data_IF_366082042987
#
_entry.id   IF_366082042987
#
_cell.length_a   1.000
_cell.length_b   1.000
_cell.length_c   1.000
_cell.angle_alpha   90.00
_cell.angle_beta   90.00
_cell.angle_gamma   90.00
#
_symmetry.space_group_name_H-M   'P 1'
#
loop_
_entity.id
_entity.type
_entity.pdbx_description
1 polymer ?
#
# COMPACT_ATOMS: atom_id res chain seq x y z
N UNK A 1 -46.01 -2.53 -5.58
CA UNK A 1 -45.10 -2.85 -6.45
C UNK A 1 -43.71 -2.09 -6.00
N UNK A 2 -42.47 -3.09 -5.17
CA UNK A 2 -41.70 -2.35 -4.60
C UNK A 2 -39.96 -2.15 -5.52
N UNK A 3 -40.00 -1.32 -6.03
CA UNK A 3 -38.93 -1.25 -6.78
C UNK A 3 -37.52 -1.24 -5.72
N UNK A 4 -36.97 -2.29 -6.18
CA UNK A 4 -35.50 -2.70 -5.30
C UNK A 4 -34.58 -1.78 -6.06
N UNK A 5 -34.26 -0.62 -5.60
CA UNK A 5 -32.76 0.30 -5.84
C UNK A 5 -31.58 -0.90 -5.86
N UNK A 6 -31.14 -1.63 -7.18
CA UNK A 6 -29.21 -1.97 -6.53
C UNK A 6 -28.77 -0.75 -6.70
N UNK A 7 -28.03 -1.37 -5.36
CA UNK A 7 -26.89 -0.87 -4.90
C UNK A 7 -25.60 -1.55 -6.56
N UNK A 8 -25.53 -0.42 -7.40
CA UNK A 8 -24.16 -0.47 -8.35
C UNK A 8 -23.58 0.36 -7.94
N UNK A 9 -22.93 0.73 -6.77
CA UNK A 9 -21.92 1.30 -6.02
C UNK A 9 -20.76 0.15 -6.06
N UNK A 10 -20.81 -1.02 -5.98
CA UNK A 10 -19.22 -1.86 -5.34
C UNK A 10 -18.20 -2.42 -6.33
N UNK A 11 -18.69 -2.08 -7.84
CA UNK A 11 -17.56 -2.65 -8.94
C UNK A 11 -16.69 -1.51 -9.07
N UNK A 12 -16.71 -0.27 -8.80
CA UNK A 12 -16.22 0.83 -9.61
C UNK A 12 -14.94 0.93 -8.51
N UNK A 13 -15.39 0.32 -7.42
CA UNK A 13 -14.42 0.77 -6.24
C UNK A 13 -13.35 -0.60 -6.21
N UNK A 14 -12.83 -1.92 -7.02
CA UNK A 14 -11.99 -2.68 -7.04
C UNK A 14 -11.50 -2.64 -7.84
N UNK A 15 -11.37 -1.97 -8.85
CA UNK A 15 -10.58 -1.98 -10.46
C UNK A 15 -9.58 -0.98 -9.82
N UNK A 16 -7.86 -1.00 -10.47
CA UNK A 16 -6.85 -0.07 -10.34
C UNK A 16 -7.49 0.95 -10.88
N UNK A 17 -6.78 2.44 -10.05
CA UNK A 17 -6.99 3.91 -10.72
C UNK A 17 -6.75 3.65 -12.57
N UNK A 18 -7.25 4.48 -13.11
CA UNK A 18 -6.80 4.37 -14.32
C UNK A 18 -5.63 5.49 -14.92
N UNK A 19 -5.48 6.18 -14.24
CA UNK A 19 -4.16 6.85 -14.03
C UNK A 19 -3.08 6.72 -12.82
N UNK A 20 -2.89 5.88 -12.87
CA UNK A 20 -2.09 4.97 -11.48
C UNK A 20 -0.57 5.88 -11.03
N UNK A 21 -0.10 7.20 -12.01
CA UNK A 21 0.93 7.59 -11.82
C UNK A 21 0.75 8.57 -11.54
N UNK A 22 -0.49 9.49 -11.03
CA UNK A 22 -1.11 10.74 -11.08
C UNK A 22 -2.25 10.30 -9.54
N UNK A 23 -1.31 11.01 -8.41
CA UNK A 23 -2.02 10.89 -7.35
C UNK A 23 -3.02 11.88 -7.06
N UNK A 24 -3.15 12.87 -7.64
CA UNK A 24 -4.65 13.89 -7.58
C UNK A 24 -5.58 12.70 -8.06
N UNK A 25 -5.57 12.21 -9.44
CA UNK A 25 -6.47 11.50 -10.09
C UNK A 25 -6.51 10.09 -9.56
N UNK A 26 -6.02 9.47 -9.02
CA UNK A 26 -6.19 8.64 -7.85
C UNK A 26 -7.29 8.70 -7.06
N UNK A 27 -6.83 9.73 -6.42
CA UNK A 27 -7.99 10.16 -5.32
C UNK A 27 -9.39 10.55 -5.68
N UNK A 28 -9.53 11.36 -7.03
CA UNK A 28 -10.92 11.98 -7.17
C UNK A 28 -11.07 10.79 -7.89
N UNK A 29 -11.03 9.25 -8.61
CA UNK A 29 -11.53 8.20 -8.80
C UNK A 29 -11.96 7.42 -7.60
N UNK A 30 -11.16 7.28 -6.85
CA UNK A 30 -11.26 6.36 -5.43
C UNK A 30 -11.45 7.51 -4.10
N UNK A 31 -12.67 7.88 -3.97
CA UNK A 31 -12.92 9.06 -3.35
C UNK A 31 -12.50 8.86 -1.90
N UNK A 32 -12.70 7.46 -1.23
CA UNK A 32 -12.43 7.47 -0.16
C UNK A 32 -11.25 6.93 0.27
N UNK A 33 -10.27 6.63 -0.52
CA UNK A 33 -9.02 6.34 -0.68
C UNK A 33 -7.79 7.48 0.14
N UNK A 34 -8.25 8.40 -0.24
CA UNK A 34 -7.56 10.01 0.60
C UNK A 34 -7.68 9.99 2.27
N UNK A 35 -8.95 9.67 2.36
CA UNK A 35 -9.50 9.59 3.94
C UNK A 35 -8.64 8.65 4.54
N UNK A 36 -8.85 7.09 4.19
CA UNK A 36 -8.26 5.75 4.77
C UNK A 36 -6.41 6.06 4.67
N UNK A 37 -6.05 6.64 3.56
CA UNK A 37 -4.35 7.10 3.59
C UNK A 37 -4.19 8.20 4.69
N UNK A 38 -5.01 9.33 4.96
CA UNK A 38 -4.68 10.22 5.64
C UNK A 38 -4.93 9.79 7.03
N UNK A 39 -5.54 9.06 7.37
CA UNK A 39 -5.74 7.79 8.53
C UNK A 39 -4.99 7.47 9.03
N UNK A 40 -4.39 6.74 8.33
CA UNK A 40 -3.24 5.66 8.26
C UNK A 40 -1.82 6.75 8.60
N UNK A 41 -1.59 8.13 7.69
CA UNK A 41 -0.93 8.94 7.79
C UNK A 41 -0.55 9.22 9.11
N UNK A 42 -2.14 9.99 9.46
CA UNK A 42 -2.19 10.46 11.24
C UNK A 42 -1.86 8.88 12.13
N UNK A 43 -2.30 8.09 12.04
CA UNK A 43 -1.67 7.24 13.37
C UNK A 43 -0.51 6.58 13.29
N UNK A 44 0.21 6.24 11.85
CA UNK A 44 1.63 5.91 12.02
C UNK A 44 2.87 6.87 11.52
N UNK A 45 2.57 7.79 10.96
CA UNK A 45 2.98 9.15 10.59
C UNK A 45 4.18 8.96 9.25
N UNK A 46 3.43 7.71 8.49
CA UNK A 46 4.13 7.42 7.09
C UNK A 46 3.30 8.21 6.14
N UNK A 47 3.98 9.28 5.53
CA UNK A 47 3.28 10.21 4.52
C UNK A 47 2.30 9.43 3.27
N UNK A 48 1.42 10.05 3.29
CA UNK A 48 0.31 9.23 1.81
C UNK A 48 1.16 8.91 0.77
N UNK A 49 1.82 10.01 0.48
CA UNK A 49 2.76 9.76 -0.85
C UNK A 49 3.66 8.65 -0.68
N UNK A 50 4.19 8.35 0.29
CA UNK A 50 5.03 7.19 0.95
C UNK A 50 3.92 5.74 0.39
N UNK A 51 3.34 5.95 1.25
CA UNK A 51 2.14 4.84 1.18
C UNK A 51 1.19 4.26 -0.06
N UNK A 52 1.18 4.97 -0.86
CA UNK A 52 0.44 4.87 -2.51
C UNK A 52 2.20 4.62 -3.17
N UNK A 53 2.95 5.08 -3.29
CA UNK A 53 3.88 4.33 -4.10
C UNK A 53 4.54 2.81 -3.84
N UNK A 54 4.48 2.56 -2.25
CA UNK A 54 4.53 0.98 -1.67
C UNK A 54 3.62 0.33 -2.62
N UNK A 55 2.25 0.42 -2.91
CA UNK A 55 0.92 0.14 -3.39
C UNK A 55 1.25 -0.06 -4.30
N UNK A 56 1.40 0.93 -5.36
CA UNK A 56 1.75 1.11 -6.67
C UNK A 56 2.62 0.30 -7.49
N UNK A 57 3.87 -0.05 -6.15
CA UNK A 57 5.30 -1.05 -6.44
C UNK A 57 4.70 -2.45 -6.54
N UNK A 58 3.64 -2.54 -5.12
CA UNK A 58 3.56 -3.75 -4.89
C UNK A 58 2.23 -4.86 -5.63
N UNK A 59 1.50 -3.98 -5.38
CA UNK A 59 0.16 -4.47 -6.63
C UNK A 59 0.25 -3.89 -7.17
N UNK A 60 0.33 -2.39 -7.80
CA UNK A 60 -0.14 -1.86 -9.56
C UNK A 60 -1.56 -1.54 -9.04
N UNK A 61 -2.14 -1.35 -7.54
CA UNK A 61 -3.47 -1.02 -7.06
C UNK A 61 -4.54 -2.03 -7.14
N UNK A 62 -3.92 -3.28 -7.60
CA UNK A 62 -4.85 -4.62 -7.46
C UNK A 62 -5.12 -5.04 -6.11
N UNK A 63 -6.18 -5.34 -5.58
CA UNK A 63 -6.88 -5.52 -4.79
C UNK A 63 -6.30 -7.34 -4.32
N UNK A 64 -6.79 -7.83 -5.62
CA UNK A 64 -6.53 -9.35 -5.64
C UNK A 64 -4.84 -9.92 -6.34
N UNK A 65 -4.07 -9.06 -5.84
CA UNK A 65 -2.91 -9.17 -6.29
C UNK A 65 -2.27 -10.37 -5.75
N UNK A 66 -1.57 -11.57 -6.13
CA UNK A 66 -0.45 -12.15 -5.84
C UNK A 66 0.05 -12.54 -6.69
N UNK A 67 1.75 -13.48 -6.21
CA UNK A 67 2.47 -13.85 -6.81
C UNK A 67 2.22 -14.59 -7.92
N UNK A 68 2.68 -14.90 -9.12
CA UNK A 68 2.77 -15.77 -9.74
C UNK A 68 2.89 -17.41 -9.80
N UNK A 69 2.19 -18.47 -9.86
CA UNK A 69 2.10 -19.55 -9.87
C UNK A 69 3.45 -20.09 -10.32
N UNK A 70 4.34 -20.67 -9.54
CA UNK A 70 5.54 -21.89 -10.60
C UNK A 70 4.87 -22.38 -11.90
N UNK A 71 6.06 -22.35 -13.06
CA UNK A 71 5.85 -23.27 -14.00
C UNK A 71 6.27 -24.48 -13.59
N UNK A 72 5.10 -25.64 -14.34
CA UNK A 72 5.49 -26.97 -14.28
C UNK A 72 4.82 -27.38 -15.60
N UNK A 73 5.70 -27.76 -16.23
CA UNK A 73 5.90 -28.31 -17.79
C UNK A 73 5.62 -26.85 -18.45
N UNK A 74 5.94 -25.83 -18.66
CA UNK A 74 5.80 -24.25 -18.87
C UNK A 74 4.15 -24.16 -18.26
N UNK A 75 3.53 -24.68 -18.04
CA UNK A 75 1.59 -24.33 -17.76
C UNK A 75 2.21 -23.33 -15.79
N UNK A 76 1.69 -22.79 -15.75
CA UNK A 76 1.47 -22.20 -14.30
C UNK A 76 0.07 -23.28 -13.36
N UNK A 77 0.94 -24.35 -12.90
CA UNK A 77 -0.25 -25.23 -12.40
C UNK A 77 0.85 -25.26 -11.10
N UNK A 78 2.02 -24.98 -10.92
CA UNK A 78 2.45 -24.63 -9.49
C UNK A 78 2.29 -23.99 -8.61
N UNK A 79 2.76 -24.51 -7.11
CA UNK A 79 2.88 -23.69 -6.02
C UNK A 79 2.83 -21.77 -6.13
N UNK A 80 2.47 -21.66 -5.09
CA UNK A 80 3.04 -19.84 -5.47
C UNK A 80 4.01 -20.03 -4.82
N UNK A 81 5.28 -19.44 -4.78
CA UNK A 81 6.37 -18.72 -3.94
C UNK A 81 6.25 -18.14 -2.81
N UNK A 82 5.26 -17.49 -2.37
CA UNK A 82 4.94 -16.84 -1.20
C UNK A 82 3.32 -16.73 -1.13
N UNK A 83 3.04 -16.50 0.45
CA UNK A 83 1.40 -16.40 0.64
C UNK A 83 0.95 -14.67 0.53
N UNK A 84 2.15 -13.85 -0.28
CA UNK A 84 1.66 -12.70 -0.55
C UNK A 84 0.38 -11.98 -0.90
N UNK A 85 -0.44 -11.48 -0.69
CA UNK A 85 -1.89 -11.07 -0.87
C UNK A 85 -2.07 -9.64 -1.05
N UNK A 86 -2.68 -8.87 -1.92
CA UNK A 86 -3.67 -7.95 -2.21
C UNK A 86 -2.55 -6.84 -2.32
N UNK A 87 -3.12 -5.59 -1.92
CA UNK A 87 -2.84 -3.78 -2.33
C UNK A 87 -1.65 -3.94 -1.66
N UNK A 88 -0.57 -4.28 -0.37
CA UNK A 88 0.48 -4.19 0.15
C UNK A 88 0.98 -5.52 -0.01
N UNK A 89 0.82 -6.66 -0.28
CA UNK A 89 1.59 -7.95 -0.99
C UNK A 89 1.96 -8.28 0.74
N UNK A 90 1.12 -8.19 1.51
CA UNK A 90 1.21 -8.60 2.77
C UNK A 90 1.50 -10.21 2.67
N UNK A 91 2.57 -10.93 3.58
CA UNK A 91 2.68 -12.16 3.84
C UNK A 91 1.65 -12.95 4.83
N UNK A 92 0.99 -13.97 5.35
CA UNK A 92 0.03 -14.25 5.73
C UNK A 92 0.58 -14.38 7.47
N UNK A 93 1.93 -14.72 7.91
CA UNK A 93 2.11 -14.74 9.06
C UNK A 93 2.56 -12.65 9.34
N UNK A 94 3.24 -11.99 8.50
CA UNK A 94 3.54 -10.55 8.81
C UNK A 94 1.82 -10.06 9.28
N UNK A 95 1.08 -10.25 8.32
CA UNK A 95 -0.11 -9.81 8.82
C UNK A 95 -1.24 -10.45 10.20
N UNK A 96 -0.85 -11.81 10.17
CA UNK A 96 -1.32 -11.69 11.69
C UNK A 96 -0.94 -10.99 12.49
N UNK A 97 0.68 -10.76 12.61
CA UNK A 97 1.13 -10.04 13.62
C UNK A 97 1.04 -8.82 13.45
N UNK A 98 0.67 -8.11 12.34
CA UNK A 98 0.00 -6.68 12.16
C UNK A 98 -1.66 -6.58 13.06
N UNK A 99 -2.32 -7.98 12.84
CA UNK A 99 -3.94 -7.95 13.45
C UNK A 99 -3.91 -7.90 15.03
N UNK A 100 -3.13 -8.56 15.53
CA UNK A 100 -2.16 -8.91 16.87
C UNK A 100 -2.01 -7.94 17.53
N UNK A 101 -0.78 -6.70 16.67
CA UNK A 101 -0.52 -5.79 17.32
C UNK A 101 -1.12 -5.02 17.49
N UNK A 102 -2.26 -4.37 16.88
CA UNK A 102 -3.09 -3.28 16.47
C UNK A 102 -4.71 -3.85 16.79
N UNK A 103 -5.00 -4.78 16.91
CA UNK A 103 -6.36 -5.29 17.58
C UNK A 103 -7.78 -5.49 16.35
N UNK A 104 -6.90 -5.15 15.03
CA UNK A 104 -7.44 -5.12 13.54
C UNK A 104 -7.38 -6.64 13.08
N UNK A 105 -8.59 -7.77 14.10
CA UNK A 105 -8.77 -8.81 13.67
C UNK A 105 -9.76 -9.15 12.51
N UNK A 106 -9.99 -8.01 12.21
CA UNK A 106 -11.44 -8.01 11.19
C UNK A 106 -10.52 -7.35 9.54
N UNK A 107 -9.63 -7.21 9.67
CA UNK A 107 -8.72 -6.75 8.85
C UNK A 107 -8.97 -7.58 7.33
N UNK A 108 -8.72 -6.97 6.13
CA UNK A 108 -8.75 -7.80 5.04
C UNK A 108 -7.70 -7.33 4.18
N UNK A 109 -6.59 -8.18 3.49
CA UNK A 109 -5.56 -7.69 2.10
C UNK A 109 -5.90 -7.02 1.30
N UNK A 110 -6.99 -7.03 1.19
CA UNK A 110 -7.91 -6.75 -0.43
C UNK A 110 -8.62 -5.88 -0.02
N UNK A 111 -8.73 -5.20 1.11
CA UNK A 111 -9.73 -4.04 1.67
C UNK A 111 -8.31 -2.50 1.28
N UNK A 112 -8.60 -1.21 1.12
CA UNK A 112 -7.47 -0.20 0.65
C UNK A 112 -7.25 0.20 2.10
N UNK A 113 -8.00 0.18 2.68
CA UNK A 113 -7.71 1.08 4.43
C UNK A 113 -7.21 0.64 4.93
N UNK A 114 -7.03 -0.95 4.87
CA UNK A 114 -7.18 -1.92 6.02
C UNK A 114 -5.22 -2.10 5.26
N UNK A 115 -5.16 -2.07 3.84
CA UNK A 115 -3.39 -2.56 3.55
C UNK A 115 -2.73 -0.57 3.51
N UNK A 116 -3.25 -0.22 3.91
CA UNK A 116 -2.36 1.68 4.24
C UNK A 116 -2.37 1.43 5.55
N UNK A 117 -3.10 0.82 6.39
CA UNK A 117 -3.12 0.51 7.94
C UNK A 117 -1.47 -0.17 7.61
N UNK A 118 -2.07 -1.15 7.42
CA UNK A 118 -0.67 -2.11 7.68
C UNK A 118 0.89 -1.54 7.03
N UNK A 119 0.77 -0.94 6.05
CA UNK A 119 1.78 -0.47 5.23
C UNK A 119 2.40 0.81 6.56
N UNK A 120 1.07 1.57 7.03
CA UNK A 120 1.94 2.74 8.05
C UNK A 120 2.56 1.86 9.22
N UNK A 121 1.67 0.85 9.64
CA UNK A 121 2.69 0.13 10.83
C UNK A 121 3.69 -0.31 10.52
N UNK A 122 4.07 -1.54 9.20
CA UNK A 122 5.23 -1.89 8.96
C UNK A 122 6.03 -1.04 8.94
N UNK A 123 5.75 0.20 8.30
CA UNK A 123 7.43 1.21 8.62
C UNK A 123 7.37 2.18 9.48
N UNK A 124 6.32 1.85 10.35
CA UNK A 124 6.54 2.97 12.25
C UNK A 124 7.67 1.69 12.53
N UNK A 125 7.62 0.60 12.31
CA UNK A 125 8.18 -0.83 13.25
C UNK A 125 9.98 0.09 12.26
N UNK A 126 9.80 0.00 11.08
CA UNK A 126 11.53 0.27 10.67
C UNK A 126 11.55 1.32 10.97
N UNK A 127 11.00 2.54 11.34
CA UNK A 127 11.56 3.69 11.80
C UNK A 127 12.37 3.55 13.30
N UNK A 128 11.14 2.99 14.02
CA UNK A 128 11.64 2.62 15.46
C UNK A 128 12.89 1.75 15.18
N UNK A 129 12.92 0.42 14.20
CA UNK A 129 14.07 -0.27 14.71
C UNK A 129 15.19 -0.08 14.14
N UNK A 130 15.08 0.57 13.11
CA UNK A 130 16.33 0.73 11.52
C UNK A 130 16.79 2.40 11.96
N UNK A 131 15.92 3.20 12.22
CA UNK A 131 16.31 4.59 13.06
C UNK A 131 16.13 5.18 11.72
N UNK A 132 14.93 4.75 10.51
CA UNK A 132 14.65 5.64 8.67
C UNK A 132 13.82 6.62 9.40
N UNK A 133 14.10 7.65 8.27
CA UNK A 133 12.86 8.72 8.67
C UNK A 133 11.95 8.14 7.93
N UNK A 134 11.17 8.78 8.22
CA UNK A 134 9.86 8.39 7.88
C UNK A 134 9.19 8.63 6.62
N UNK A 135 9.98 9.46 5.72
CA UNK A 135 10.02 9.68 4.69
C UNK A 135 11.00 9.96 3.92
N UNK A 136 12.14 8.65 4.30
CA UNK A 136 12.67 8.09 3.46
C UNK A 136 11.93 6.82 2.41
N UNK A 137 11.44 7.08 1.51
CA UNK A 137 10.58 6.08 0.71
C UNK A 137 12.01 4.44 0.55
N UNK A 138 12.64 5.04 0.08
CA UNK A 138 14.02 4.11 -0.45
C UNK A 138 14.65 3.34 1.16
N UNK A 139 14.96 4.08 1.92
CA UNK A 139 14.88 3.03 3.16
C UNK A 139 14.23 2.24 4.01
N UNK A 140 12.75 2.39 3.34
CA UNK A 140 11.84 1.84 4.03
C UNK A 140 11.39 1.02 3.14
N UNK A 141 11.48 1.10 2.18
CA UNK A 141 11.03 0.09 0.67
C UNK A 141 12.07 -1.05 0.99
N UNK A 142 13.61 -0.70 1.06
CA UNK A 142 14.58 -2.06 1.42
C UNK A 142 14.03 -2.78 2.64
N UNK A 143 13.83 -1.87 3.77
CA UNK A 143 13.45 -2.75 5.12
C UNK A 143 11.76 -3.60 4.71
N UNK A 144 10.64 -3.14 4.28
CA UNK A 144 9.43 -3.55 3.84
C UNK A 144 10.03 -5.04 2.71
N UNK A 145 10.53 -4.96 2.31
CA UNK A 145 11.26 -6.27 1.23
C UNK A 145 12.39 -7.02 2.00
N UNK A 146 12.74 -6.76 2.97
CA UNK A 146 13.67 -7.70 3.40
C UNK A 146 13.42 -8.25 4.62
N UNK A 147 12.61 -7.31 5.43
CA UNK A 147 12.50 -7.06 6.99
C UNK A 147 13.23 -6.55 7.59
N UNK A 148 12.87 -5.87 8.63
CA UNK A 148 14.03 -4.76 9.88
C UNK A 148 15.35 -5.23 9.97
N UNK A 149 15.16 -6.70 10.58
CA UNK A 149 16.41 -8.11 10.66
C UNK A 149 17.32 -7.95 9.25
N UNK A 150 16.63 -7.97 8.18
CA UNK A 150 17.50 -8.51 7.12
C UNK A 150 18.14 -7.32 6.89
N UNK A 151 17.52 -6.09 6.69
CA UNK A 151 18.11 -4.35 6.29
C UNK A 151 18.89 -4.18 7.31
N UNK A 152 18.57 -4.19 8.68
CA UNK A 152 20.30 -4.58 9.27
C UNK A 152 21.06 -5.14 9.46
N UNK A 153 21.24 -6.23 8.40
CA UNK A 153 22.05 -6.92 8.47
C UNK A 153 22.60 -6.93 6.68
N UNK A 154 21.97 -5.71 6.04
CA UNK A 154 22.35 -5.55 5.05
C UNK A 154 22.21 -6.64 3.87
N UNK A 155 21.31 -7.25 4.18
CA UNK A 155 20.97 -8.56 2.94
C UNK A 155 20.35 -7.66 1.54
N UNK A 156 20.10 -6.59 1.28
CA UNK A 156 19.42 -6.03 0.42
C UNK A 156 20.58 -5.52 -0.15
N UNK A 157 21.89 -5.32 -0.17
CA UNK A 157 23.50 -4.97 -0.57
C UNK A 157 23.62 -5.51 -1.88
N UNK A 158 23.29 -6.65 -1.68
CA UNK A 158 23.77 -7.62 -2.94
C UNK A 158 22.49 -8.24 -3.82
N UNK A 159 21.58 -7.32 -3.72
CA UNK A 159 20.38 -7.61 -4.42
C UNK A 159 20.13 -6.10 -5.43
N UNK A 160 20.80 -6.02 -6.64
CA UNK A 160 21.06 -4.90 -7.73
C UNK A 160 19.58 -4.73 -7.86
N UNK A 161 18.85 -5.45 -8.37
CA UNK A 161 17.44 -5.49 -8.27
C UNK A 161 15.98 -4.74 -7.47
N UNK A 162 16.55 -4.68 -6.05
CA UNK A 162 15.92 -4.91 -5.39
C UNK A 162 16.23 -2.91 -4.85
N UNK A 163 17.17 -2.59 -4.95
CA UNK A 163 18.17 -1.13 -4.80
C UNK A 163 17.62 -0.57 -6.20
N UNK A 164 16.71 -0.88 -7.21
CA UNK A 164 16.76 0.28 -8.28
C UNK A 164 15.44 0.28 -8.22
N UNK A 165 14.29 -1.28 -8.03
CA UNK A 165 12.73 -1.26 -7.32
C UNK A 165 12.71 0.11 -6.10
N UNK A 166 13.54 0.07 -5.22
CA UNK A 166 14.02 1.22 -3.90
C UNK A 166 14.14 2.23 -4.16
N UNK A 167 14.76 2.58 -5.47
CA UNK A 167 15.16 3.83 -6.14
C UNK A 167 13.26 4.58 -6.70
N UNK A 168 12.63 3.57 -7.93
CA UNK A 168 11.79 3.51 -8.43
C UNK A 168 10.55 4.13 -7.48
N UNK A 169 10.73 3.84 -6.48
CA UNK A 169 10.13 4.08 -5.18
C UNK A 169 9.91 5.05 -4.37
N UNK A 170 11.22 5.88 -4.23
CA UNK A 170 11.88 6.94 -3.54
C UNK A 170 11.36 8.04 -5.32
N UNK A 171 11.50 7.82 -6.21
CA UNK A 171 11.01 8.83 -7.25
C UNK A 171 9.75 8.90 -7.62
N UNK A 172 8.67 7.81 -7.08
CA UNK A 172 7.09 7.67 -6.98
C UNK A 172 7.08 8.75 -6.32
N UNK A 173 7.04 8.26 -4.75
CA UNK A 173 6.96 9.13 -3.32
C UNK A 173 7.28 10.36 -3.68
N UNK A 174 8.02 10.59 -4.42
CA UNK A 174 8.42 12.19 -4.15
C UNK A 174 7.33 13.37 -5.35
N UNK A 175 7.13 12.39 -6.65
CA UNK A 175 5.98 12.58 -7.30
C UNK A 175 4.46 12.88 -7.12
N UNK A 176 4.14 11.75 -6.31
CA UNK A 176 3.09 11.73 -5.68
C UNK A 176 3.14 12.80 -4.78
N UNK A 177 4.10 13.06 -4.23
CA UNK A 177 4.06 14.51 -2.87
C UNK A 177 3.78 15.94 -3.25
N UNK A 178 4.56 15.82 -4.83
CA UNK A 178 4.61 17.19 -5.57
C UNK A 178 3.25 17.37 -5.90
N UNK A 179 2.46 16.09 -6.55
CA UNK A 179 1.21 15.98 -7.28
C UNK A 179 -0.08 16.63 -5.84
N UNK A 180 0.46 15.91 -4.59
CA UNK A 180 -0.69 16.24 -3.83
C UNK A 180 -0.88 17.67 -3.13
N UNK A 181 0.39 18.00 -3.41
CA UNK A 181 0.19 19.95 -2.75
C UNK A 181 -0.32 20.53 -3.57
N UNK A 182 -0.67 20.09 -4.72
CA UNK A 182 -1.51 20.49 -5.86
C UNK A 182 -3.23 20.65 -5.91
N UNK A 183 -3.47 19.46 -5.24
CA UNK A 183 -4.67 19.13 -5.43
C UNK A 183 -5.08 19.12 -3.35
N UNK A 184 -4.65 18.92 -3.04
CA UNK A 184 -4.66 18.58 -1.07
C UNK A 184 -5.85 19.78 -0.83
N UNK A 185 -5.53 20.81 -1.05
CA UNK A 185 -7.22 21.62 -0.74
C UNK A 185 -8.96 20.99 -1.19
N UNK A 186 -8.50 20.73 -2.31
CA UNK A 186 -9.97 19.40 -3.08
C UNK A 186 -9.93 18.43 -2.30
N UNK A 187 -8.97 18.06 -2.08
CA UNK A 187 -9.13 16.40 -1.29
C UNK A 187 -9.62 16.98 0.08
N UNK A 188 -9.16 17.52 0.84
CA UNK A 188 -9.70 18.12 2.14
C UNK A 188 -10.84 18.29 2.86
N UNK A 189 -11.57 18.91 1.47
CA UNK A 189 -12.50 19.63 1.46
C UNK A 189 -13.84 18.36 1.30
N UNK A 190 -13.38 17.83 0.46
CA UNK A 190 -14.27 16.13 0.56
C UNK A 190 -14.17 15.56 2.34
N UNK A 191 -13.09 15.52 2.71
CA UNK A 191 -12.37 14.95 3.86
C UNK A 191 -13.71 15.53 5.04
N UNK A 192 -14.18 16.65 4.81
CA UNK A 192 -15.20 17.63 5.87
C UNK A 192 -16.31 17.56 5.17
N UNK A 193 -16.76 16.69 4.06
CA UNK A 193 -17.99 16.36 4.32
C UNK A 193 -18.66 15.12 5.18
N UNK A 194 -17.54 14.63 5.56
CA UNK A 194 -18.27 12.76 5.60
C UNK A 194 -18.61 12.75 6.78
N UNK A 195 -17.94 14.23 8.06
CA UNK A 195 -18.62 14.05 9.22
C UNK A 195 -19.92 14.77 9.64
N UNK A 196 -20.20 14.91 8.88
CA UNK A 196 -22.05 15.61 9.16
C UNK A 196 -23.43 14.81 8.70
#
# INVERSE_FOLDING_TARGET
>A
LVLAAGCSATQSSLHPPRAPDDACAIFKEKKDWYADACDAEERWGVPVAVQLAFIRTESSFRHDARPPRRKVLGMPTGPRPSTALGYAQALDGTWEEYQQATGAHGADRDDFADAVDFIGWYNARSVKMCGISRKDAYRLYLAYHEGQQGYLQGTHRRKAWLLDTAQKVAERASRYNSQLRRCESQLSSRRGFLFF
#
